data_IF_707094532044
#
_entry.id   IF_707094532044
#
_cell.length_a   1.000
_cell.length_b   1.000
_cell.length_c   1.000
_cell.angle_alpha   90.00
_cell.angle_beta   90.00
_cell.angle_gamma   90.00
#
_symmetry.space_group_name_H-M   'P 1'
#
loop_
_entity.id
_entity.type
_entity.pdbx_description
1 polymer ?
#
# COMPACT_ATOMS: atom_id res chain seq x y z
N UNK A 1 -10.60 -21.90 10.18
CA UNK A 1 -11.53 -20.41 9.90
C UNK A 1 -12.00 -20.44 8.59
N UNK A 2 -13.22 -20.06 8.34
CA UNK A 2 -14.28 -20.55 7.09
C UNK A 2 -14.90 -18.85 6.57
N UNK A 3 -14.36 -18.38 5.33
CA UNK A 3 -14.80 -17.28 4.99
C UNK A 3 -16.35 -16.93 4.99
N UNK A 4 -16.85 -15.71 5.33
CA UNK A 4 -18.08 -15.79 5.00
C UNK A 4 -18.36 -15.00 3.80
N UNK A 5 -18.87 -14.91 2.77
CA UNK A 5 -19.02 -14.66 1.77
C UNK A 5 -20.29 -13.45 1.79
N UNK A 6 -21.20 -13.46 2.80
CA UNK A 6 -22.45 -12.85 2.58
C UNK A 6 -22.40 -12.08 4.11
N UNK A 7 -20.70 -11.92 4.55
CA UNK A 7 -20.77 -10.23 5.18
C UNK A 7 -20.78 -9.14 4.56
N UNK A 8 -21.39 -8.14 5.15
CA UNK A 8 -20.99 -6.86 4.58
C UNK A 8 -21.35 -5.86 5.61
N UNK A 9 -19.75 -5.44 6.20
CA UNK A 9 -19.93 -4.55 6.94
C UNK A 9 -20.28 -2.40 6.61
N UNK A 10 -19.63 -1.87 6.96
CA UNK A 10 -19.43 -0.77 6.87
C UNK A 10 -18.43 -0.55 5.10
N UNK A 11 -19.22 0.06 4.16
CA UNK A 11 -18.62 -0.07 3.13
C UNK A 11 -17.11 0.71 3.13
N UNK A 12 -16.75 0.91 4.26
CA UNK A 12 -15.44 1.66 4.23
C UNK A 12 -14.25 1.13 5.04
N UNK A 13 -15.05 1.02 6.70
CA UNK A 13 -14.24 0.00 7.44
C UNK A 13 -14.05 -1.24 7.58
N UNK A 14 -15.11 -1.62 6.91
CA UNK A 14 -15.49 -3.39 6.55
C UNK A 14 -16.32 -3.72 5.35
N UNK A 15 -15.64 -3.70 4.37
CA UNK A 15 -16.52 -3.91 2.70
C UNK A 15 -16.36 -5.31 2.57
N UNK A 16 -17.52 -5.71 2.15
CA UNK A 16 -17.51 -7.13 1.36
C UNK A 16 -16.47 -7.47 0.68
N UNK A 17 -16.36 -8.35 0.19
CA UNK A 17 -15.45 -8.97 -0.67
C UNK A 17 -13.98 -8.66 0.13
N UNK A 18 -12.77 -8.46 -0.65
CA UNK A 18 -11.23 -8.28 -0.71
C UNK A 18 -11.03 -6.97 -0.85
N UNK A 19 -10.16 -6.38 -0.18
CA UNK A 19 -9.52 -4.96 -0.18
C UNK A 19 -7.83 -5.06 -1.15
N UNK A 20 -7.85 -4.78 -2.32
CA UNK A 20 -6.40 -5.00 -2.91
C UNK A 20 -5.29 -4.34 -1.28
N UNK A 21 -5.53 -3.14 -0.91
CA UNK A 21 -4.50 -2.45 -0.22
C UNK A 21 -4.27 -3.03 0.96
N UNK A 22 -4.92 -3.54 1.50
CA UNK A 22 -4.73 -5.04 2.80
C UNK A 22 -3.96 -6.07 2.35
N UNK A 23 -4.15 -6.41 1.18
CA UNK A 23 -2.94 -7.78 0.59
C UNK A 23 -2.01 -7.18 0.09
N UNK A 24 -1.61 -5.95 -0.39
CA UNK A 24 -0.37 -4.84 -0.42
C UNK A 24 0.58 -5.19 0.96
N UNK A 25 -0.59 -4.40 2.10
CA UNK A 25 -0.37 -4.28 3.65
C UNK A 25 0.69 -5.24 3.76
N UNK A 26 -0.34 -6.51 3.92
CA UNK A 26 0.45 -7.75 4.24
C UNK A 26 1.24 -8.21 3.84
N UNK A 27 1.59 -8.59 1.89
CA UNK A 27 2.78 -8.41 1.66
C UNK A 27 3.73 -8.00 2.33
N UNK A 28 4.18 -6.82 2.71
CA UNK A 28 5.32 -5.68 3.17
C UNK A 28 5.33 -6.44 5.12
N UNK A 29 4.25 -6.70 5.27
CA UNK A 29 4.27 -7.20 6.80
C UNK A 29 4.81 -8.49 7.33
N UNK A 30 4.58 -9.60 5.62
CA UNK A 30 5.30 -10.65 6.08
C UNK A 30 6.17 -10.76 5.73
N UNK A 31 6.67 -9.71 4.84
CA UNK A 31 8.58 -9.70 4.46
C UNK A 31 8.84 -9.58 5.45
N UNK A 32 8.81 -7.91 6.26
CA UNK A 32 9.28 -7.46 7.37
C UNK A 32 9.00 -8.84 8.70
N UNK A 33 8.34 -9.09 9.05
CA UNK A 33 7.81 -10.02 9.66
C UNK A 33 9.04 -11.90 9.41
N UNK A 34 9.31 -11.89 7.87
CA UNK A 34 10.00 -12.83 8.22
C UNK A 34 11.82 -12.70 8.29
N UNK A 35 12.26 -11.35 8.25
CA UNK A 35 13.23 -10.95 8.62
C UNK A 35 13.83 -11.08 9.79
N UNK A 36 12.99 -10.12 10.75
CA UNK A 36 12.61 -9.85 11.58
C UNK A 36 12.83 -11.32 12.80
N UNK A 37 11.94 -11.90 12.28
CA UNK A 37 11.86 -13.67 12.91
C UNK A 37 13.38 -14.48 12.27
N UNK A 38 13.86 -14.03 12.27
CA UNK A 38 15.69 -14.40 11.51
C UNK A 38 15.25 -15.57 10.51
N UNK A 39 14.30 -15.41 9.82
CA UNK A 39 14.04 -16.20 7.82
C UNK A 39 13.83 -17.43 8.42
N UNK A 40 13.50 -17.92 9.74
CA UNK A 40 13.28 -18.85 10.07
C UNK A 40 11.96 -19.75 9.21
N UNK A 41 10.85 -19.03 8.23
CA UNK A 41 9.32 -19.13 8.00
C UNK A 41 9.75 -19.71 6.50
N UNK A 42 10.01 -20.26 5.95
CA UNK A 42 10.37 -20.46 4.69
C UNK A 42 9.30 -20.14 3.33
N UNK A 43 8.10 -19.94 3.95
CA UNK A 43 6.65 -20.09 3.11
C UNK A 43 6.76 -18.40 3.06
N UNK A 44 6.69 -17.48 4.09
CA UNK A 44 6.49 -16.47 4.10
C UNK A 44 7.15 -14.94 2.68
N UNK A 45 7.99 -15.24 2.35
CA UNK A 45 8.81 -14.67 1.01
C UNK A 45 7.89 -14.99 -0.46
N UNK A 46 7.51 -16.09 -0.25
CA UNK A 46 6.46 -16.68 -1.48
C UNK A 46 5.10 -15.88 -0.92
N UNK A 47 4.81 -16.56 0.01
CA UNK A 47 3.20 -15.73 0.09
C UNK A 47 3.02 -13.95 0.24
N UNK A 48 3.65 -13.45 0.52
CA UNK A 48 4.40 -12.11 0.28
C UNK A 48 4.20 -11.93 -0.90
N UNK A 49 4.73 -12.06 -2.24
CA UNK A 49 4.63 -11.81 -3.34
C UNK A 49 3.89 -12.41 -4.01
N UNK A 50 2.93 -13.49 -3.55
CA UNK A 50 1.97 -13.31 -3.91
C UNK A 50 0.54 -13.06 -3.74
N UNK A 51 1.08 -12.41 -2.73
CA UNK A 51 -0.59 -11.40 -1.93
C UNK A 51 0.01 -9.96 -3.32
N UNK A 52 1.24 -9.47 -3.31
CA UNK A 52 1.70 -8.31 -3.72
C UNK A 52 1.28 -8.47 -5.71
N UNK A 53 1.84 -9.74 -5.97
CA UNK A 53 1.13 -9.87 -7.82
C UNK A 53 -0.05 -9.93 -7.93
N UNK A 54 -1.09 -10.45 -6.99
CA UNK A 54 -2.27 -11.15 -7.18
C UNK A 54 -3.12 -10.13 -6.87
N UNK A 55 -2.91 -9.21 -6.15
CA UNK A 55 -3.26 -7.66 -5.65
C UNK A 55 -3.13 -6.67 -6.70
N UNK A 56 -1.81 -6.60 -7.85
CA UNK A 56 -1.61 -6.02 -8.71
C UNK A 56 -2.88 -6.96 -9.83
N UNK A 57 -2.78 -7.91 -9.90
CA UNK A 57 -3.16 -8.04 -11.55
C UNK A 57 -4.71 -8.07 -11.26
N UNK A 58 -5.25 -8.08 -10.12
CA UNK A 58 -6.53 -7.72 -10.03
C UNK A 58 -7.27 -6.27 -9.41
N UNK A 59 -6.29 -5.95 -8.70
CA UNK A 59 -6.89 -4.39 -8.01
C UNK A 59 -5.88 -3.36 -8.89
N UNK A 60 -5.40 -3.25 -9.86
CA UNK A 60 -4.87 -2.60 -10.39
C UNK A 60 -6.03 -1.92 -11.55
N UNK A 61 -6.28 -0.60 -11.88
CA UNK A 61 -6.95 -0.07 -13.15
C UNK A 61 -6.65 0.23 -13.82
N UNK A 62 -6.56 -0.19 -14.84
CA UNK A 62 -5.77 -0.85 -16.26
C UNK A 62 -5.95 0.67 -17.21
N UNK A 63 -6.53 1.50 -16.70
CA UNK A 63 -7.10 2.53 -17.63
C UNK A 63 -6.46 4.27 -16.99
N UNK A 64 -6.08 4.15 -15.74
CA UNK A 64 -5.43 5.19 -15.00
C UNK A 64 -5.00 4.89 -13.93
N UNK A 65 -4.65 3.57 -13.71
CA UNK A 65 -3.35 3.17 -12.68
C UNK A 65 -4.40 3.73 -11.58
N UNK A 66 -3.06 3.07 -10.65
CA UNK A 66 -3.94 2.78 -8.79
C UNK A 66 -5.04 1.88 -8.72
N UNK A 67 -5.01 1.34 -7.34
CA UNK A 67 -5.55 0.38 -6.79
C UNK A 67 -7.05 0.64 -6.60
N UNK A 68 -8.51 -0.09 -7.16
CA UNK A 68 -9.73 -0.43 -6.94
C UNK A 68 -10.15 -0.40 -5.13
N UNK A 69 -10.91 0.03 -4.58
CA UNK A 69 -10.85 -0.54 -3.06
C UNK A 69 -11.18 -1.73 -2.62
N UNK A 70 -12.29 -2.04 -3.70
CA UNK A 70 -12.76 -3.34 -3.23
C UNK A 70 -12.99 -4.63 -3.86
N UNK A 71 -12.81 -5.46 -4.23
CA UNK A 71 -13.11 -6.50 -5.37
C UNK A 71 -14.05 -7.48 -4.82
N UNK A 72 -15.27 -8.15 -5.75
CA UNK A 72 -15.94 -9.13 -5.13
C UNK A 72 -15.46 -10.32 -5.06
N UNK A 73 -16.10 -11.73 -4.69
CA UNK A 73 -15.76 -12.95 -4.70
C UNK A 73 -14.60 -13.62 -6.01
N UNK A 74 -15.56 -13.30 -6.96
CA UNK A 74 -15.22 -13.53 -8.46
C UNK A 74 -13.51 -12.62 -8.99
N UNK A 75 -13.16 -11.67 -8.01
CA UNK A 75 -11.80 -11.13 -8.05
C UNK A 75 -12.15 -10.01 -9.06
N UNK A 76 -13.45 -9.70 -9.75
CA UNK A 76 -14.13 -8.28 -10.31
C UNK A 76 -13.63 -7.13 -9.34
N UNK A 77 -13.67 -5.63 -10.00
CA UNK A 77 -14.04 -4.49 -9.64
C UNK A 77 -15.29 -4.40 -8.86
N UNK A 78 -15.92 -4.08 -8.19
CA UNK A 78 -16.65 -3.95 -6.92
C UNK A 78 -16.60 -2.15 -6.57
N UNK A 79 -16.17 -1.82 -5.58
CA UNK A 79 -15.87 -0.48 -5.16
C UNK A 79 -14.92 -0.12 -6.08
N UNK A 80 -14.87 0.92 -7.18
CA UNK A 80 -13.98 0.92 -7.92
C UNK A 80 -13.39 2.50 -7.93
N UNK A 81 -13.50 2.81 -6.29
CA UNK A 81 -12.89 4.17 -6.14
C UNK A 81 -10.96 3.79 -5.85
N UNK A 82 -10.50 4.79 -6.30
CA UNK A 82 -9.17 4.58 -5.85
C UNK A 82 -8.50 5.89 -5.04
N UNK A 83 -8.62 5.20 -3.36
CA UNK A 83 -8.29 5.94 -2.18
C UNK A 83 -6.29 6.19 -2.58
N UNK A 84 -5.97 6.69 -1.71
CA UNK A 84 -4.13 7.17 -1.26
C UNK A 84 -3.58 5.92 -0.77
N UNK A 85 -4.33 5.15 0.39
CA UNK A 85 -3.34 4.12 1.34
C UNK A 85 -3.43 3.19 0.45
N UNK A 86 -3.95 2.36 -0.36
CA UNK A 86 -3.76 1.14 -0.72
C UNK A 86 -2.56 1.39 -2.03
N UNK A 87 -2.22 2.81 -2.74
CA UNK A 87 -1.08 2.71 -3.54
C UNK A 87 -0.08 2.87 -2.51
N UNK A 88 -0.08 3.72 -1.37
CA UNK A 88 1.32 3.81 -0.31
C UNK A 88 1.13 2.90 -0.05
N UNK A 89 0.82 1.82 0.31
CA UNK A 89 1.05 0.62 0.80
C UNK A 89 1.53 -0.36 -0.22
N UNK A 90 1.28 -0.39 -1.25
CA UNK A 90 1.60 -0.95 -2.95
C UNK A 90 3.35 -0.64 -3.00
N UNK A 91 3.57 1.16 -2.92
CA UNK A 91 4.63 1.20 -3.22
C UNK A 91 5.33 0.75 -2.30
N UNK A 92 4.99 0.38 -0.80
CA UNK A 92 6.36 0.12 0.24
C UNK A 92 6.38 -1.07 0.45
N UNK A 93 5.26 -1.86 -0.19
CA UNK A 93 5.48 -3.61 -0.40
C UNK A 93 6.23 -3.72 -1.48
N UNK A 94 6.07 -3.01 -2.72
CA UNK A 94 7.15 -3.17 -4.04
C UNK A 94 8.44 -3.09 -3.55
N UNK A 95 8.88 -1.55 -2.94
CA UNK A 95 10.42 -1.50 -2.29
C UNK A 95 10.64 -2.54 -1.29
N UNK A 96 10.05 -2.69 -0.44
CA UNK A 96 10.22 -3.79 0.38
C UNK A 96 10.65 -5.51 0.00
N UNK A 97 10.10 -6.09 -0.98
CA UNK A 97 9.86 -7.16 -1.46
C UNK A 97 11.71 -6.77 -2.56
N UNK A 98 11.58 -5.66 -3.25
CA UNK A 98 12.77 -5.70 -4.02
C UNK A 98 14.18 -5.65 -3.80
N UNK A 99 13.85 -4.81 -2.17
CA UNK A 99 15.36 -4.99 -0.79
C UNK A 99 15.06 -6.73 -0.89
N UNK A 100 14.04 -7.37 -0.56
CA UNK A 100 14.59 -8.97 -0.43
C UNK A 100 15.49 -9.32 -1.42
N UNK A 101 14.37 -9.61 -2.64
CA UNK A 101 14.57 -10.61 -3.93
C UNK A 101 15.56 -10.03 -4.69
N UNK A 102 15.98 -8.56 -4.79
CA UNK A 102 16.53 -8.50 -5.96
C UNK A 102 15.69 -8.23 -7.42
N UNK A 103 14.62 -9.18 -7.40
CA UNK A 103 13.49 -8.73 -8.85
C UNK A 103 13.36 -7.71 -9.08
N UNK A 104 13.94 -7.21 -10.52
CA UNK A 104 13.08 -5.69 -10.90
C UNK A 104 11.58 -5.66 -11.33
N UNK A 105 10.91 -6.44 -11.25
CA UNK A 105 9.41 -6.41 -11.15
C UNK A 105 8.72 -5.35 -10.36
N UNK A 106 9.44 -6.03 -9.29
CA UNK A 106 8.81 -4.81 -7.69
C UNK A 106 9.51 -3.58 -8.14
N UNK A 107 10.81 -3.34 -9.00
CA UNK A 107 11.05 -1.67 -9.01
C UNK A 107 10.31 -0.77 -10.09
N UNK A 108 9.59 -2.15 -11.46
CA UNK A 108 8.98 -1.26 -12.34
C UNK A 108 7.81 -1.36 -11.26
N UNK A 109 7.13 -1.96 -10.26
CA UNK A 109 5.66 -1.46 -9.97
C UNK A 109 6.12 -0.36 -9.08
N UNK A 110 7.30 -0.32 -7.85
CA UNK A 110 7.19 0.73 -7.21
C UNK A 110 6.77 2.02 -8.31
N UNK A 111 7.83 2.25 -9.17
CA UNK A 111 7.86 3.51 -10.47
C UNK A 111 5.91 3.69 -10.39
N UNK A 112 5.77 2.58 -11.08
CA UNK A 112 4.60 2.68 -11.97
C UNK A 112 3.26 3.23 -10.80
N UNK A 113 3.52 2.87 -9.48
CA UNK A 113 2.86 3.57 -8.38
C UNK A 113 3.04 4.56 -8.06
N UNK A 114 4.31 4.97 -8.09
CA UNK A 114 4.65 6.11 -7.66
C UNK A 114 4.38 7.40 -8.51
N UNK A 115 4.20 6.97 -10.08
CA UNK A 115 3.93 7.58 -11.00
C UNK A 115 2.14 8.25 -11.02
N UNK A 116 1.45 7.00 -10.37
CA UNK A 116 0.25 7.34 -10.19
C UNK A 116 0.08 8.16 -8.21
N UNK A 117 0.59 7.65 -7.53
CA UNK A 117 0.73 8.38 -6.73
C UNK A 117 1.20 10.51 -6.68
N UNK A 118 2.10 10.49 -7.57
CA UNK A 118 2.55 11.96 -7.85
C UNK A 118 2.04 12.82 -8.59
N UNK A 119 1.00 11.80 -9.50
CA UNK A 119 0.21 12.35 -10.53
C UNK A 119 -1.39 12.94 -10.12
N UNK A 120 -1.85 12.18 -8.61
CA UNK A 120 -3.28 11.60 -8.57
C UNK A 120 -3.46 12.12 -6.88
N UNK A 121 -2.57 12.30 -6.39
CA UNK A 121 -2.93 12.26 -4.75
C UNK A 121 -1.89 13.14 -3.95
N UNK A 122 -0.29 13.47 -4.56
CA UNK A 122 -0.14 14.82 -3.76
C UNK A 122 -0.83 15.69 -4.17
N UNK A 123 -1.20 16.74 -3.19
CA UNK A 123 -1.65 18.14 -3.42
C UNK A 123 -0.75 18.83 -2.91
N UNK A 124 -0.14 19.96 -4.35
CA UNK A 124 0.51 20.94 -4.46
C UNK A 124 0.31 22.01 -3.30
N UNK A 125 -0.55 21.96 -2.94
CA UNK A 125 -0.80 23.21 -1.55
C UNK A 125 -0.74 22.45 -0.35
N UNK A 126 -0.10 21.25 0.22
CA UNK A 126 0.55 20.30 0.89
C UNK A 126 -0.32 19.33 1.48
N UNK A 127 -0.10 17.97 2.03
CA UNK A 127 -0.55 17.03 2.30
C UNK A 127 -1.26 16.36 0.94
N UNK A 128 -2.17 14.79 1.38
CA UNK A 128 -2.53 14.29 0.25
C UNK A 128 -3.88 13.94 -0.21
N UNK A 129 -4.40 14.02 -1.30
CA UNK A 129 -5.79 13.80 -1.07
C UNK A 129 -6.23 12.55 -1.08
N UNK A 130 -7.63 12.63 -0.41
CA UNK A 130 -8.09 10.71 -0.24
C UNK A 130 -8.39 9.82 -1.41
N UNK A 131 -8.84 10.79 -1.97
CA UNK A 131 -9.02 9.56 -3.67
C UNK A 131 -8.37 10.54 -4.79
N UNK A 132 -8.18 9.39 -5.87
CA UNK A 132 -7.56 10.36 -6.99
C UNK A 132 -8.07 11.03 -7.54
N UNK A 133 -6.96 12.32 -8.06
CA UNK A 133 -7.81 13.19 -9.25
C UNK A 133 -8.31 12.57 -10.57
N UNK A 134 -7.14 11.95 -11.09
CA UNK A 134 -7.83 11.34 -12.71
C UNK A 134 -8.84 10.06 -12.33
N UNK A 135 -9.78 10.25 -13.47
CA UNK A 135 -11.01 9.15 -13.75
C UNK A 135 -11.90 8.73 -12.12
N UNK A 136 -12.09 9.87 -11.48
CA UNK A 136 -12.98 9.95 -10.45
C UNK A 136 -14.41 9.55 -10.79
N UNK A 137 -15.20 8.70 -10.68
CA UNK A 137 -16.63 8.25 -11.26
C UNK A 137 -17.07 8.77 -10.22
N UNK A 138 -18.99 9.06 -10.41
CA UNK A 138 -19.84 9.93 -9.72
C UNK A 138 -20.06 9.45 -8.20
N UNK A 139 -19.06 8.41 -7.51
CA UNK A 139 -18.70 8.95 -5.92
C UNK A 139 -18.36 9.77 -4.86
N UNK A 140 -18.95 9.50 -3.83
CA UNK A 140 -18.73 10.35 -3.00
C UNK A 140 -17.73 10.48 -2.25
N UNK A 141 -16.37 10.66 -2.22
CA UNK A 141 -15.63 10.74 -1.28
C UNK A 141 -15.93 10.76 0.34
N UNK A 142 -15.79 9.80 0.65
CA UNK A 142 -16.32 9.52 1.87
C UNK A 142 -15.69 9.86 3.12
N UNK A 143 -14.21 10.63 2.88
CA UNK A 143 -13.47 11.21 3.47
C UNK A 143 -13.47 13.23 3.52
N UNK A 144 -13.56 13.80 4.97
CA UNK A 144 -13.78 15.07 4.51
C UNK A 144 -12.15 15.63 5.09
N UNK A 145 -11.66 16.17 4.05
CA UNK A 145 -10.35 17.11 4.30
C UNK A 145 -9.46 16.20 3.66
N UNK A 146 -8.15 16.12 4.25
CA UNK A 146 -6.92 15.44 4.13
C UNK A 146 -6.72 14.86 5.57
N UNK A 147 -7.68 13.19 5.73
CA UNK A 147 -7.81 12.44 7.08
C UNK A 147 -6.40 12.28 7.56
N UNK A 148 -5.41 11.39 6.91
CA UNK A 148 -4.93 10.74 6.81
C UNK A 148 -3.52 10.92 6.45
N UNK A 149 -2.02 11.20 7.23
CA UNK A 149 -0.62 11.33 6.73
C UNK A 149 0.32 10.17 6.81
N UNK A 150 -0.65 9.24 7.74
CA UNK A 150 0.49 7.62 8.43
C UNK A 150 0.91 6.92 7.16
N UNK A 151 -0.22 6.61 6.04
CA UNK A 151 0.43 5.76 5.01
C UNK A 151 1.37 6.56 3.91
N UNK A 152 0.74 7.65 4.22
CA UNK A 152 1.57 8.69 2.73
C UNK A 152 3.37 8.65 3.12
N UNK A 153 3.27 8.97 4.56
CA UNK A 153 4.40 9.28 5.18
C UNK A 153 5.45 7.96 5.13
N UNK A 154 4.40 7.05 5.38
CA UNK A 154 5.21 5.31 5.06
C UNK A 154 5.43 5.14 4.02
N UNK A 155 4.78 5.68 2.39
CA UNK A 155 5.21 5.43 1.58
C UNK A 155 6.53 6.05 1.19
N UNK A 156 6.89 7.27 1.86
CA UNK A 156 8.00 8.16 1.49
C UNK A 156 9.48 7.61 2.43
N UNK A 157 9.33 6.67 3.48
CA UNK A 157 10.33 6.29 4.14
C UNK A 157 10.20 5.27 4.65
N UNK A 158 9.45 4.67 3.97
CA UNK A 158 9.74 2.85 3.73
C UNK A 158 10.95 2.26 2.84
N UNK A 159 10.87 2.64 1.68
CA UNK A 159 11.78 2.69 0.92
C UNK A 159 13.62 2.87 1.22
N UNK A 160 13.89 3.65 2.13
CA UNK A 160 15.04 3.90 2.77
C UNK A 160 15.56 3.97 3.40
N UNK A 161 14.86 2.14 4.37
CA UNK A 161 14.85 1.44 5.35
C UNK A 161 15.09 0.27 5.40
N UNK A 162 16.44 -0.78 5.63
CA UNK A 162 16.43 -2.02 5.32
C UNK A 162 14.80 -2.61 6.06
N UNK A 163 14.14 -3.61 5.50
CA UNK A 163 13.31 -4.67 5.75
C UNK A 163 13.30 -5.24 6.94
N UNK A 164 15.06 -5.77 7.44
CA UNK A 164 15.11 -6.63 8.82
C UNK A 164 15.06 -5.26 10.02
N UNK A 165 14.25 -4.34 9.64
CA UNK A 165 14.34 -3.47 10.85
C UNK A 165 12.62 -3.10 10.94
N UNK A 166 12.41 -2.39 12.16
CA UNK A 166 10.61 -1.67 12.25
C UNK A 166 11.27 -0.01 11.83
N UNK A 167 10.24 0.71 11.01
CA UNK A 167 10.32 1.79 10.20
C UNK A 167 10.87 2.81 11.60
N UNK A 168 10.46 2.86 12.56
CA UNK A 168 10.88 3.85 13.62
C UNK A 168 12.32 3.19 14.34
N UNK A 169 12.66 2.26 14.39
CA UNK A 169 13.83 1.62 15.20
C UNK A 169 14.69 2.35 13.71
N UNK A 170 14.57 1.85 12.76
CA UNK A 170 15.92 1.81 11.65
C UNK A 170 16.00 4.15 11.23
N UNK A 171 14.83 4.58 11.44
CA UNK A 171 15.21 6.11 11.59
C UNK A 171 16.12 6.64 12.64
N UNK A 172 15.88 5.87 13.44
CA UNK A 172 16.49 6.21 14.86
C UNK A 172 18.10 5.82 14.54
N UNK A 173 17.95 4.88 14.17
CA UNK A 173 19.91 4.79 13.26
C UNK A 173 20.32 4.88 12.91
N UNK A 174 19.67 5.72 11.40
CA UNK A 174 20.00 6.59 10.77
C UNK A 174 20.23 8.04 10.88
N UNK A 175 19.78 8.18 12.16
CA UNK A 175 20.14 9.99 12.52
C UNK A 175 18.51 10.46 11.99
N UNK A 176 18.14 9.99 11.37
CA UNK A 176 17.15 11.06 10.63
C UNK A 176 15.92 12.14 11.56
N UNK A 177 15.34 11.02 12.52
CA UNK A 177 14.49 11.27 13.81
C UNK A 177 15.41 13.00 14.17
N UNK A 178 16.90 13.10 14.78
CA UNK A 178 17.05 13.75 15.28
C UNK A 178 17.06 15.72 13.76
N UNK A 179 16.98 15.02 12.09
CA UNK A 179 17.14 15.87 11.60
C UNK A 179 15.93 16.86 10.93
N UNK A 180 14.72 15.86 11.80
CA UNK A 180 12.95 16.12 10.97
C UNK A 180 12.55 17.22 12.45
N UNK A 181 13.27 16.83 13.42
CA UNK A 181 13.02 17.59 14.48
C UNK A 181 13.80 18.97 14.81
N UNK A 182 14.77 19.03 14.15
CA UNK A 182 15.41 20.49 14.05
C UNK A 182 14.54 21.56 13.39
N UNK A 183 14.37 22.51 14.42
CA UNK A 183 13.32 23.43 13.54
C UNK A 183 14.00 24.46 12.81
N UNK A 184 13.62 24.86 12.00
CA UNK A 184 14.23 25.58 10.02
C UNK A 184 14.97 26.67 10.93
#
# INVERSE_FOLDING_TARGET
>A
WTPDPAYVGDPIFRPSGTTPGHSLEWARLLNQLWHLGGKSQDWMPEAAAALFCQACGTGWDQTHGGFVYTLDFNSQPDQKQRLWWPACEGAAAAASLHATTGNMDFELWYRDIWAVLARDFIDPQGGWWPEARSGRGAGTNPFAGKPDIYHALQACLIPLVPPSQGLTHALADAGVIAALIQPA
#
